data_IF_058190801329
#
_entry.id   IF_058190801329
#
_cell.length_a   1.000
_cell.length_b   1.000
_cell.length_c   1.000
_cell.angle_alpha   90.00
_cell.angle_beta   90.00
_cell.angle_gamma   90.00
#
_symmetry.space_group_name_H-M   'P 1'
#
loop_
_entity.id
_entity.type
_entity.pdbx_description
1 polymer ?
#
# COMPACT_ATOMS: atom_id res chain seq x y z
N UNK A 1 32.21 7.33 -28.40
CA UNK A 1 32.28 6.90 -27.06
C UNK A 1 30.37 6.74 -26.27
N UNK A 2 30.18 5.24 -26.13
CA UNK A 2 28.81 5.71 -25.48
C UNK A 2 29.20 4.99 -24.36
N UNK A 3 29.67 6.87 -23.55
CA UNK A 3 29.73 7.25 -22.17
C UNK A 3 28.32 6.65 -21.76
N UNK A 4 28.42 5.56 -20.64
CA UNK A 4 27.61 4.54 -20.10
C UNK A 4 26.89 6.00 -18.67
N UNK A 5 25.83 6.80 -19.26
CA UNK A 5 25.47 7.39 -18.32
C UNK A 5 24.86 7.26 -16.81
N UNK A 6 25.10 5.80 -16.16
CA UNK A 6 25.10 5.28 -15.11
C UNK A 6 26.51 5.56 -14.29
N UNK A 7 27.35 4.99 -15.11
CA UNK A 7 28.86 5.82 -15.25
C UNK A 7 28.97 7.10 -14.13
N UNK A 8 28.38 7.94 -15.12
CA UNK A 8 28.25 9.61 -14.88
C UNK A 8 27.70 10.05 -13.40
N UNK A 9 26.72 9.26 -13.58
CA UNK A 9 25.78 9.87 -12.45
C UNK A 9 26.56 9.14 -10.89
N UNK A 10 26.61 8.19 -11.14
CA UNK A 10 27.67 7.34 -9.63
C UNK A 10 28.83 8.07 -9.74
N UNK A 11 30.03 8.11 -10.80
CA UNK A 11 30.98 9.37 -10.73
C UNK A 11 31.06 10.92 -9.88
N UNK A 12 29.70 11.62 -10.42
CA UNK A 12 29.55 12.57 -10.12
C UNK A 12 29.04 12.23 -8.12
N UNK A 13 28.41 11.48 -7.78
CA UNK A 13 28.03 11.45 -6.48
C UNK A 13 29.60 11.36 -6.06
N UNK A 14 30.03 9.94 -5.96
CA UNK A 14 31.62 9.46 -5.68
C UNK A 14 32.12 10.89 -5.62
N UNK A 15 32.64 11.51 -6.41
CA UNK A 15 33.59 12.94 -6.48
C UNK A 15 32.87 13.79 -5.66
N UNK A 16 31.54 13.77 -5.51
CA UNK A 16 30.91 14.83 -4.21
C UNK A 16 31.52 14.05 -2.53
N UNK A 17 31.51 12.98 -2.70
CA UNK A 17 31.87 12.45 -1.74
C UNK A 17 32.89 12.21 -1.44
N UNK A 18 33.88 12.96 -2.08
CA UNK A 18 35.59 12.56 -1.94
C UNK A 18 36.06 10.90 -2.13
N UNK A 19 35.51 9.86 -2.42
CA UNK A 19 35.20 8.69 -2.31
C UNK A 19 35.94 7.87 -3.52
N UNK A 20 37.50 7.60 -2.87
CA UNK A 20 38.05 5.99 -3.87
C UNK A 20 37.05 6.09 -5.29
N UNK A 21 37.54 5.27 -6.30
CA UNK A 21 37.33 4.36 -7.78
C UNK A 21 37.23 3.27 -7.19
N UNK A 22 37.70 2.67 -6.33
CA UNK A 22 37.41 1.18 -6.04
C UNK A 22 36.95 1.14 -4.46
N UNK A 23 35.02 1.21 -4.58
CA UNK A 23 34.25 0.80 -3.39
C UNK A 23 33.91 -0.37 -3.87
N UNK A 24 33.83 -1.37 -2.62
CA UNK A 24 33.08 -2.51 -2.50
C UNK A 24 31.41 -2.18 -3.04
N UNK A 25 30.42 -2.99 -3.61
CA UNK A 25 29.49 -2.82 -3.79
C UNK A 25 28.33 -3.70 -2.92
N UNK A 26 27.45 -3.32 -2.40
CA UNK A 26 26.64 -1.66 -2.55
C UNK A 26 27.57 -0.42 -2.68
N UNK A 27 27.40 0.61 -2.84
CA UNK A 27 28.33 1.78 -2.46
C UNK A 27 27.49 2.48 -1.60
N UNK A 28 27.96 2.77 -0.12
CA UNK A 28 27.43 3.94 0.53
C UNK A 28 28.04 5.24 0.53
N UNK A 29 27.50 6.29 0.36
CA UNK A 29 27.98 7.48 0.48
C UNK A 29 27.41 8.09 1.62
N UNK A 30 28.15 8.90 2.64
CA UNK A 30 27.94 9.72 3.04
C UNK A 30 27.56 11.07 3.04
N UNK A 31 27.05 12.37 2.20
CA UNK A 31 26.95 13.27 2.13
C UNK A 31 26.28 14.17 2.84
N UNK A 32 26.50 15.84 2.79
CA UNK A 32 26.26 16.61 3.45
C UNK A 32 25.66 17.60 2.49
N UNK A 33 24.39 18.10 2.53
CA UNK A 33 24.01 18.91 1.46
C UNK A 33 22.84 19.90 2.23
N UNK A 34 22.73 21.47 2.53
CA UNK A 34 21.81 22.05 3.01
C UNK A 34 21.66 21.94 4.92
N UNK A 35 23.02 21.59 5.28
CA UNK A 35 23.09 20.88 6.68
C UNK A 35 22.61 19.48 7.25
N UNK A 36 21.76 19.18 6.04
CA UNK A 36 21.13 17.31 6.69
C UNK A 36 22.15 16.28 5.82
N UNK A 37 22.39 15.49 6.83
CA UNK A 37 23.10 14.21 6.39
C UNK A 37 22.35 13.08 5.24
N UNK A 38 22.79 13.14 4.29
CA UNK A 38 21.94 12.57 3.30
C UNK A 38 22.88 11.06 3.33
N UNK A 39 22.40 10.07 3.03
CA UNK A 39 22.87 8.28 2.73
C UNK A 39 22.60 8.50 1.34
N UNK A 40 23.60 8.06 0.55
CA UNK A 40 23.42 8.12 -0.81
C UNK A 40 23.65 6.39 -0.95
N UNK A 41 22.72 5.37 -1.79
CA UNK A 41 23.09 4.16 -1.47
C UNK A 41 22.68 3.49 -2.84
N UNK A 42 24.08 2.95 -3.32
CA UNK A 42 23.76 3.00 -4.87
C UNK A 42 24.25 1.39 -5.09
N UNK A 43 23.54 0.88 -6.31
CA UNK A 43 23.55 -0.18 -6.52
C UNK A 43 23.69 -0.17 -8.27
N UNK A 44 24.80 -0.52 -8.66
CA UNK A 44 25.28 -0.77 -10.53
C UNK A 44 24.22 -1.42 -11.28
N UNK A 45 23.17 -0.38 -12.18
CA UNK A 45 21.86 -1.26 -13.18
C UNK A 45 20.89 -1.22 -12.51
N UNK A 46 20.55 -1.06 -10.93
CA UNK A 46 19.54 -1.36 -10.33
C UNK A 46 18.85 0.39 -9.72
N UNK A 47 19.67 0.89 -9.12
CA UNK A 47 18.94 1.84 -8.39
C UNK A 47 19.94 2.32 -8.03
N UNK A 48 19.36 4.15 -7.49
CA UNK A 48 19.60 5.10 -6.47
C UNK A 48 18.79 5.03 -5.42
N UNK A 49 19.17 5.09 -4.03
CA UNK A 49 18.42 5.62 -2.85
C UNK A 49 19.54 6.59 -2.24
N UNK A 50 18.53 7.82 -2.08
CA UNK A 50 18.81 8.85 -1.04
C UNK A 50 18.10 8.42 0.49
N UNK A 51 18.46 8.50 1.82
CA UNK A 51 18.29 8.52 2.96
C UNK A 51 18.61 9.63 3.64
N UNK A 52 17.45 10.47 4.62
CA UNK A 52 17.75 10.96 5.64
C UNK A 52 17.27 10.64 7.43
N UNK A 53 17.57 10.48 7.94
CA UNK A 53 17.12 10.40 8.94
C UNK A 53 15.70 11.38 9.33
N UNK A 54 14.12 10.91 9.59
CA UNK A 54 13.31 12.02 9.45
C UNK A 54 13.29 12.42 11.09
N UNK A 55 13.39 14.02 11.00
CA UNK A 55 13.38 14.28 12.36
C UNK A 55 12.78 14.14 13.64
N UNK A 56 12.74 13.46 14.62
CA UNK A 56 11.66 13.11 15.35
C UNK A 56 11.16 14.19 16.49
N UNK A 57 10.28 14.90 16.50
CA UNK A 57 9.76 15.81 17.69
C UNK A 57 9.80 15.35 19.07
N UNK A 58 10.03 16.47 20.07
CA UNK A 58 9.97 16.38 21.51
C UNK A 58 8.71 15.01 21.41
N UNK A 59 8.88 14.13 22.57
CA UNK A 59 7.53 13.80 22.84
C UNK A 59 6.60 14.64 24.02
N UNK A 60 5.30 14.60 22.89
CA UNK A 60 4.70 15.62 24.17
C UNK A 60 4.19 14.85 25.24
N UNK A 61 3.75 15.87 26.65
CA UNK A 61 3.66 15.65 27.41
C UNK A 61 2.37 14.16 27.86
N UNK A 62 2.67 13.63 28.47
CA UNK A 62 0.76 12.51 28.52
C UNK A 62 -0.12 13.32 28.47
N UNK A 63 -0.37 14.00 27.79
CA UNK A 63 -1.91 14.40 27.36
C UNK A 63 -2.85 13.43 26.90
N UNK A 64 -4.06 12.57 27.30
CA UNK A 64 -5.27 11.72 26.94
C UNK A 64 -5.41 12.10 25.08
N UNK A 65 -4.88 11.05 24.30
CA UNK A 65 -5.08 11.16 22.86
C UNK A 65 -6.23 12.08 22.24
N UNK A 66 -7.59 11.70 22.62
CA UNK A 66 -8.59 13.00 22.17
C UNK A 66 -8.08 14.37 21.71
N UNK A 67 -7.06 14.88 23.03
CA UNK A 67 -6.54 16.69 22.75
C UNK A 67 -5.59 16.89 21.51
N UNK A 68 -5.50 15.57 20.78
CA UNK A 68 -4.58 15.95 19.37
C UNK A 68 -5.25 16.25 18.50
N UNK A 69 -5.92 16.03 18.29
CA UNK A 69 -7.18 16.42 16.84
C UNK A 69 -7.80 17.97 16.79
N UNK A 70 -7.95 18.57 18.16
CA UNK A 70 -7.76 19.97 17.99
C UNK A 70 -6.68 21.07 18.40
N UNK A 71 -5.69 20.20 18.40
CA UNK A 71 -4.74 20.99 18.53
C UNK A 71 -4.72 22.64 18.05
N UNK A 72 -4.32 23.57 18.63
CA UNK A 72 -4.48 25.20 18.26
C UNK A 72 -3.35 25.32 16.96
N UNK A 73 -3.50 25.83 15.42
CA UNK A 73 -2.38 26.36 14.89
C UNK A 73 -1.32 26.30 15.49
N UNK A 74 -0.41 25.77 15.18
CA UNK A 74 1.00 25.87 15.47
C UNK A 74 1.26 24.83 16.85
N UNK A 75 0.48 23.45 17.11
CA UNK A 75 0.76 22.77 17.88
C UNK A 75 1.63 21.86 17.26
N UNK A 76 2.43 20.91 18.51
CA UNK A 76 3.29 19.89 17.70
C UNK A 76 2.20 19.15 17.15
N UNK A 77 2.67 18.64 15.29
CA UNK A 77 2.38 17.45 14.89
C UNK A 77 2.30 16.22 15.62
N UNK A 78 1.78 15.79 15.55
CA UNK A 78 1.36 13.95 16.42
C UNK A 78 0.85 12.94 15.60
N UNK A 79 1.30 11.70 15.17
CA UNK A 79 0.83 11.13 14.32
C UNK A 79 1.07 9.31 14.68
N UNK A 80 0.53 8.35 14.48
CA UNK A 80 0.81 6.74 14.53
C UNK A 80 1.96 6.61 13.68
N UNK A 81 2.78 6.06 13.63
CA UNK A 81 4.50 5.88 13.13
C UNK A 81 4.07 4.49 12.69
N UNK A 82 5.47 3.66 11.19
CA UNK A 82 5.61 4.83 10.71
C UNK A 82 4.40 5.61 9.65
N UNK A 83 4.20 6.70 9.05
CA UNK A 83 3.14 7.49 8.39
C UNK A 83 3.23 7.02 7.33
N UNK A 84 4.52 6.39 6.43
CA UNK A 84 4.42 6.20 5.00
C UNK A 84 3.84 6.79 3.89
N UNK A 85 3.93 8.11 4.40
CA UNK A 85 3.47 8.89 3.39
C UNK A 85 4.48 9.06 1.88
N UNK A 86 3.74 8.03 0.67
CA UNK A 86 4.12 7.78 -0.72
C UNK A 86 3.99 8.66 -1.66
N UNK A 87 4.95 9.61 -2.18
CA UNK A 87 4.45 10.57 -3.29
C UNK A 87 5.33 10.34 -4.73
N UNK A 88 4.86 10.21 -5.69
CA UNK A 88 5.41 9.40 -7.12
C UNK A 88 4.78 10.18 -8.38
N UNK A 89 5.72 10.19 -9.04
CA UNK A 89 4.44 10.93 -10.16
C UNK A 89 3.14 10.35 -10.78
N UNK A 90 2.47 11.33 -11.11
CA UNK A 90 0.88 10.80 -11.37
C UNK A 90 0.93 10.54 -12.46
N UNK A 91 0.35 9.26 -13.05
CA UNK A 91 0.15 8.52 -14.28
C UNK A 91 -1.28 9.38 -14.28
N UNK A 92 -1.50 8.77 -16.08
CA UNK A 92 -2.94 8.99 -16.32
C UNK A 92 -3.72 7.81 -16.15
N UNK A 93 -3.35 6.71 -15.44
CA UNK A 93 -4.19 5.82 -14.93
C UNK A 93 -4.89 6.47 -13.51
N UNK A 94 -4.10 6.94 -12.57
CA UNK A 94 -4.51 7.81 -11.05
C UNK A 94 -4.93 8.58 -11.54
N UNK A 95 -5.56 9.89 -12.56
CA UNK A 95 -5.94 11.03 -13.16
C UNK A 95 -7.63 10.46 -13.61
N UNK A 96 -7.61 9.27 -14.18
CA UNK A 96 -9.02 8.68 -14.75
C UNK A 96 -9.81 8.14 -13.42
N UNK A 97 -8.66 7.08 -12.27
CA UNK A 97 -9.11 6.73 -11.04
C UNK A 97 -9.63 7.97 -10.20
N UNK A 98 -9.23 8.95 -10.30
CA UNK A 98 -9.75 10.15 -9.08
C UNK A 98 -11.00 10.92 -9.60
N UNK A 99 -10.79 10.69 -11.40
CA UNK A 99 -12.10 11.55 -12.35
C UNK A 99 -13.41 10.59 -12.10
N UNK A 100 -12.73 9.02 -11.73
CA UNK A 100 -14.18 8.34 -11.36
C UNK A 100 -14.50 8.19 -10.39
N UNK A 101 -13.78 8.49 -8.89
CA UNK A 101 -14.54 8.99 -7.77
C UNK A 101 -13.73 7.42 -6.92
N UNK A 102 -12.85 6.97 -7.32
CA UNK A 102 -12.65 5.20 -7.34
C UNK A 102 -11.41 5.89 -6.40
N UNK A 103 -10.25 6.56 -6.57
CA UNK A 103 -9.52 7.04 -5.21
C UNK A 103 -9.37 8.38 -4.65
N UNK A 104 -9.78 8.20 -3.55
CA UNK A 104 -9.72 9.46 -3.03
C UNK A 104 -7.77 10.05 -1.98
N UNK A 105 -7.89 10.38 -3.26
CA UNK A 105 -6.65 11.15 -2.27
C UNK A 105 -6.00 12.49 -2.14
N UNK A 106 -5.44 12.20 -0.98
CA UNK A 106 -5.30 13.86 -0.04
C UNK A 106 -4.91 15.16 -0.95
N UNK A 107 -5.24 16.17 -0.67
CA UNK A 107 -4.81 17.40 -2.21
C UNK A 107 -4.57 17.94 -1.18
N UNK A 108 -3.47 18.76 -1.45
CA UNK A 108 -2.39 19.78 -0.69
C UNK A 108 -3.25 21.23 -0.87
N UNK A 109 -4.17 21.31 -1.88
CA UNK A 109 -5.06 22.86 -2.54
C UNK A 109 -3.69 23.76 -3.10
N UNK A 110 -2.42 22.92 -3.68
CA UNK A 110 -1.56 23.52 -4.69
C UNK A 110 -1.76 22.77 -5.55
N UNK A 111 -2.60 23.65 -6.91
CA UNK A 111 -2.99 22.76 -8.16
C UNK A 111 -1.73 22.50 -9.08
N UNK A 112 -0.30 23.20 -9.47
CA UNK A 112 0.77 22.41 -9.82
C UNK A 112 1.12 21.01 -9.41
N UNK A 113 1.34 21.19 -8.07
CA UNK A 113 1.73 19.57 -7.13
C UNK A 113 0.49 18.68 -7.39
N UNK A 114 -0.54 19.29 -6.91
CA UNK A 114 -1.79 18.14 -6.97
C UNK A 114 -2.05 17.68 -8.38
N UNK A 115 -1.73 18.05 -9.69
CA UNK A 115 -1.20 17.70 -10.95
C UNK A 115 -0.06 16.76 -11.22
N UNK A 116 1.15 16.86 -10.34
CA UNK A 116 1.89 16.78 -10.66
C UNK A 116 2.34 15.46 -10.15
N UNK A 117 1.87 14.86 -8.60
CA UNK A 117 2.24 14.19 -7.59
C UNK A 117 1.26 13.10 -6.90
N UNK A 118 1.33 12.17 -7.39
CA UNK A 118 0.66 11.31 -6.42
C UNK A 118 0.34 10.99 -5.15
N UNK A 119 -0.45 11.36 -4.37
CA UNK A 119 -0.15 10.97 -3.14
C UNK A 119 -0.99 9.60 -2.38
N UNK A 120 0.17 8.79 -1.80
CA UNK A 120 -0.09 7.49 -1.20
C UNK A 120 -0.29 7.78 0.41
N UNK A 121 -1.13 7.71 0.99
CA UNK A 121 -0.98 8.09 2.57
C UNK A 121 -1.75 6.95 3.31
N UNK A 122 -1.35 5.91 4.07
CA UNK A 122 -2.44 5.13 4.43
C UNK A 122 -3.11 5.53 6.20
N UNK A 123 -2.78 6.72 6.65
CA UNK A 123 -2.53 7.84 8.05
C UNK A 123 -3.88 8.74 7.96
N UNK A 124 -4.03 9.67 8.71
CA UNK A 124 -5.06 10.37 8.10
C UNK A 124 -4.30 11.78 7.12
N UNK A 125 -5.66 11.86 6.74
CA UNK A 125 -5.47 12.81 5.53
C UNK A 125 -4.80 13.69 6.21
N UNK A 126 -5.46 14.61 7.26
CA UNK A 126 -5.22 16.17 7.69
C UNK A 126 -4.12 16.57 8.27
N UNK A 127 -3.61 15.07 8.60
CA UNK A 127 -2.13 14.91 9.35
C UNK A 127 -1.04 15.14 7.72
N UNK A 128 -1.23 13.84 6.70
CA UNK A 128 -0.64 14.20 5.80
C UNK A 128 -0.44 15.67 4.48
N UNK A 129 -1.82 16.14 4.96
CA UNK A 129 -1.94 17.53 4.64
C UNK A 129 -0.98 18.25 5.04
N UNK A 130 -0.87 18.46 6.62
CA UNK A 130 -0.18 19.25 7.21
C UNK A 130 1.81 19.29 7.08
N UNK A 131 1.96 17.92 6.57
CA UNK A 131 3.25 17.35 6.81
C UNK A 131 3.46 18.00 5.05
N UNK A 132 2.65 18.22 4.18
CA UNK A 132 2.88 18.56 2.93
C UNK A 132 2.84 20.30 2.80
N UNK A 133 2.59 20.92 3.94
CA UNK A 133 1.79 22.13 4.18
C UNK A 133 2.94 23.45 3.78
N UNK A 134 4.31 22.79 3.79
CA UNK A 134 5.81 23.57 3.20
C UNK A 134 5.49 23.62 1.87
N UNK A 135 5.64 24.66 1.25
CA UNK A 135 5.56 25.27 -0.58
C UNK A 135 6.89 25.09 -0.96
N UNK A 136 8.31 24.73 0.02
CA UNK A 136 9.40 24.61 -0.05
C UNK A 136 9.65 22.96 -0.36
N UNK A 137 8.91 22.40 0.41
CA UNK A 137 8.97 20.94 0.40
C UNK A 137 8.37 20.56 -0.79
N UNK A 138 6.90 20.89 -1.25
CA UNK A 138 6.78 20.35 -2.16
C UNK A 138 7.26 20.83 -3.17
N UNK A 139 7.75 21.89 -3.50
CA UNK A 139 8.93 22.75 -4.39
C UNK A 139 9.87 21.01 -4.71
N UNK A 140 10.84 20.95 -3.20
CA UNK A 140 11.88 19.94 -3.29
C UNK A 140 11.01 18.38 -3.81
N UNK A 141 9.91 18.16 -3.59
CA UNK A 141 9.24 16.78 -4.24
C UNK A 141 9.03 16.87 -5.44
N UNK A 142 8.72 18.15 -6.26
CA UNK A 142 8.39 17.98 -7.83
C UNK A 142 10.21 18.38 -8.35
N UNK A 143 10.64 19.31 -7.95
CA UNK A 143 12.20 19.08 -8.27
C UNK A 143 13.08 17.80 -8.72
N UNK A 144 12.78 16.79 -7.35
CA UNK A 144 13.71 15.73 -7.34
C UNK A 144 12.79 14.63 -7.92
N UNK A 145 11.48 14.59 -8.24
CA UNK A 145 10.69 13.84 -9.50
C UNK A 145 10.92 14.29 -10.83
N UNK A 146 11.09 15.35 -10.99
CA UNK A 146 11.73 15.83 -12.37
C UNK A 146 13.26 15.39 -13.08
N UNK A 147 13.66 15.00 -11.90
CA UNK A 147 15.18 14.15 -12.02
C UNK A 147 15.16 12.46 -12.54
N UNK A 148 13.71 12.78 -12.55
CA UNK A 148 13.43 10.55 -12.67
C UNK A 148 12.91 9.92 -11.69
N UNK A 149 12.79 10.46 -10.40
CA UNK A 149 12.52 9.65 -9.40
C UNK A 149 11.60 9.07 -9.38
N UNK A 150 11.27 7.68 -8.55
CA UNK A 150 10.07 7.28 -9.28
C UNK A 150 9.10 6.80 -7.80
N UNK A 151 9.77 7.21 -6.38
CA UNK A 151 8.83 7.81 -5.63
C UNK A 151 9.78 8.05 -4.34
N UNK A 152 9.26 8.50 -3.32
CA UNK A 152 9.64 9.33 -2.34
C UNK A 152 8.81 9.08 -0.74
N UNK A 153 9.49 8.32 0.13
CA UNK A 153 8.59 7.73 1.47
C UNK A 153 9.09 9.07 2.58
N UNK A 154 8.38 9.44 2.67
CA UNK A 154 8.12 10.18 4.11
C UNK A 154 8.08 9.55 5.33
N UNK A 155 8.65 9.40 6.06
CA UNK A 155 8.42 8.32 7.64
C UNK A 155 8.17 7.15 6.71
N UNK A 156 9.19 6.09 6.38
CA UNK A 156 9.43 5.12 6.54
C UNK A 156 9.57 4.22 7.29
N UNK A 157 9.66 2.20 7.27
CA UNK A 157 9.23 1.83 8.34
C UNK A 157 10.50 1.74 9.35
N UNK A 158 11.97 2.51 9.24
CA UNK A 158 13.07 2.61 9.64
C UNK A 158 12.68 4.02 10.34
N UNK A 159 11.75 5.11 9.91
CA UNK A 159 11.73 6.58 10.23
C UNK A 159 12.91 7.46 9.54
N UNK A 160 12.90 7.23 8.42
CA UNK A 160 13.28 7.85 7.44
C UNK A 160 12.92 8.58 6.28
N UNK A 161 13.42 9.07 5.69
CA UNK A 161 13.04 9.57 4.49
C UNK A 161 13.66 9.29 3.63
N UNK A 162 12.81 8.76 2.82
CA UNK A 162 13.66 8.21 0.96
C UNK A 162 12.96 8.36 0.01
N UNK A 163 13.94 8.68 -0.62
CA UNK A 163 13.84 8.75 -2.28
C UNK A 163 14.24 7.90 -3.40
N UNK A 164 13.65 6.88 -3.89
CA UNK A 164 14.45 5.88 -4.81
C UNK A 164 14.05 6.07 -6.79
N UNK A 165 15.20 5.91 -7.34
CA UNK A 165 15.60 6.25 -8.66
C UNK A 165 15.66 5.22 -9.24
N UNK A 166 14.59 4.36 -9.71
CA UNK A 166 15.01 2.90 -10.71
C UNK A 166 15.26 3.10 -11.85
N UNK A 167 16.54 2.14 -12.25
CA UNK A 167 17.22 2.16 -13.56
C UNK A 167 17.50 3.51 -14.06
N UNK A 168 18.72 3.73 -14.53
CA UNK A 168 19.54 4.85 -15.12
C UNK A 168 19.12 4.87 -16.33
N UNK A 169 18.16 5.94 -16.60
CA UNK A 169 17.51 6.40 -17.68
C UNK A 169 18.25 7.30 -18.50
N UNK A 170 18.64 7.90 -19.84
CA UNK A 170 19.70 8.69 -20.16
C UNK A 170 19.85 10.23 -19.88
N UNK A 171 18.44 10.45 -19.62
CA UNK A 171 18.53 12.02 -18.50
C UNK A 171 19.44 12.10 -18.00
N UNK A 172 20.10 11.22 -16.76
CA UNK A 172 20.98 11.26 -15.78
C UNK A 172 22.18 11.53 -15.88
N UNK A 173 22.71 11.58 -17.45
CA UNK A 173 23.68 11.77 -17.92
C UNK A 173 24.54 13.26 -18.11
N UNK A 174 23.67 14.10 -17.47
CA UNK A 174 23.45 15.28 -17.38
C UNK A 174 24.81 16.00 -16.46
N UNK A 175 26.00 16.74 -16.78
CA UNK A 175 26.32 17.82 -15.79
C UNK A 175 25.48 18.73 -14.74
N UNK A 176 26.13 18.26 -13.28
CA UNK A 176 25.38 18.03 -12.47
C UNK A 176 24.20 18.05 -11.59
N UNK A 177 23.83 17.09 -12.49
CA UNK A 177 22.25 16.23 -12.09
C UNK A 177 22.65 16.13 -11.13
N UNK A 178 23.40 15.14 -10.17
CA UNK A 178 23.61 14.33 -9.03
C UNK A 178 23.72 15.84 -7.48
N UNK A 179 23.88 16.96 -7.77
CA UNK A 179 23.98 18.45 -7.16
C UNK A 179 22.58 18.56 -7.14
N UNK A 180 21.55 19.25 -7.87
CA UNK A 180 20.25 19.22 -8.37
C UNK A 180 19.67 18.16 -7.24
N UNK A 181 19.37 16.64 -7.73
CA UNK A 181 19.30 15.75 -6.62
C UNK A 181 19.40 16.09 -5.17
N UNK A 182 20.56 16.23 -5.03
CA UNK A 182 21.07 16.50 -3.40
C UNK A 182 20.36 17.75 -3.19
N UNK A 183 20.32 18.79 -3.47
CA UNK A 183 19.65 20.18 -3.12
C UNK A 183 18.49 19.82 -2.96
N UNK A 184 17.55 19.48 -3.94
CA UNK A 184 16.51 18.68 -4.00
C UNK A 184 15.77 17.84 -2.96
N UNK A 185 16.63 16.94 -2.59
CA UNK A 185 16.30 16.02 -1.53
C UNK A 185 16.38 16.80 0.04
N UNK A 186 17.07 17.55 0.04
CA UNK A 186 18.06 18.28 0.99
C UNK A 186 16.94 19.48 1.33
N UNK A 187 15.95 20.29 0.88
CA UNK A 187 15.06 20.73 0.64
C UNK A 187 13.59 20.21 1.14
N UNK A 188 13.39 19.01 0.60
CA UNK A 188 12.36 18.01 1.07
C UNK A 188 12.42 17.68 2.71
N UNK A 189 13.93 16.85 3.11
CA UNK A 189 14.13 16.64 4.72
C UNK A 189 14.51 17.98 5.29
N UNK A 190 14.81 19.27 4.94
CA UNK A 190 14.63 20.02 6.11
C UNK A 190 13.26 20.91 6.27
N UNK A 191 12.11 20.86 5.26
CA UNK A 191 11.03 21.22 5.60
C UNK A 191 9.69 20.53 5.77
N UNK A 192 10.18 19.15 6.04
CA UNK A 192 9.46 18.09 6.93
C UNK A 192 9.00 18.50 8.22
N UNK A 193 8.19 18.59 8.48
CA UNK A 193 7.60 19.46 9.85
C UNK A 193 7.85 17.78 11.13
N UNK A 194 8.52 18.33 12.34
CA UNK A 194 9.04 17.41 12.98
C UNK A 194 7.52 16.39 13.32
N UNK A 195 7.24 15.19 13.55
CA UNK A 195 6.23 14.29 14.28
C UNK A 195 6.65 13.53 15.63
N UNK A 196 5.89 14.15 16.37
CA UNK A 196 5.56 13.35 17.42
C UNK A 196 4.94 11.62 17.18
N UNK A 197 5.91 10.80 17.92
CA UNK A 197 4.96 9.59 17.32
C UNK A 197 4.09 9.25 18.45
N UNK A 198 2.44 9.54 17.89
CA UNK A 198 1.33 8.64 18.53
C UNK A 198 1.21 7.67 18.63
N UNK A 199 0.48 6.55 19.76
CA UNK A 199 -0.31 5.41 19.97
C UNK A 199 -0.60 5.31 18.51
N UNK A 200 -0.85 3.99 17.65
CA UNK A 200 -1.37 3.25 16.53
C UNK A 200 -2.53 2.96 16.86
N UNK A 201 -3.92 3.30 16.63
CA UNK A 201 -4.53 3.13 16.69
C UNK A 201 -4.59 1.72 16.21
N UNK A 202 -5.38 0.62 16.83
CA UNK A 202 -5.84 -0.53 17.17
C UNK A 202 -6.13 -0.80 15.85
N UNK A 203 -5.61 -1.66 14.96
CA UNK A 203 -5.95 -1.83 13.60
C UNK A 203 -7.37 -2.86 13.29
N UNK A 204 -8.63 -2.52 14.00
CA UNK A 204 -9.33 -3.13 13.96
C UNK A 204 -9.78 -4.14 12.69
N UNK A 205 -9.52 -3.57 11.20
CA UNK A 205 -10.03 -3.72 10.24
C UNK A 205 -9.00 -5.01 9.48
N UNK A 206 -7.59 -4.75 9.93
CA UNK A 206 -6.59 -5.91 9.99
C UNK A 206 -7.58 -7.12 10.86
N UNK A 207 -7.49 -6.50 12.08
CA UNK A 207 -7.89 -8.33 12.77
C UNK A 207 -9.09 -8.55 12.33
N UNK A 208 -10.24 -7.72 11.63
CA UNK A 208 -11.52 -8.32 11.68
C UNK A 208 -11.31 -8.86 10.07
N UNK A 209 -10.45 -8.82 8.79
CA UNK A 209 -9.63 -9.66 7.96
C UNK A 209 -9.26 -10.71 8.11
N UNK A 210 -8.24 -10.65 9.42
CA UNK A 210 -7.67 -12.02 9.50
C UNK A 210 -8.86 -12.97 10.06
N UNK A 211 -10.13 -12.27 11.13
CA UNK A 211 -10.95 -13.12 12.06
C UNK A 211 -11.94 -13.88 10.40
N UNK A 212 -12.45 -12.90 9.44
CA UNK A 212 -13.06 -13.14 8.59
C UNK A 212 -12.24 -14.23 7.79
N UNK A 213 -10.89 -14.76 7.44
CA UNK A 213 -10.32 -15.14 6.60
C UNK A 213 -10.05 -16.39 7.43
N UNK A 214 -9.75 -16.38 8.38
CA UNK A 214 -9.66 -17.67 9.26
C UNK A 214 -10.97 -18.39 9.70
N UNK A 215 -12.01 -17.88 9.34
CA UNK A 215 -13.43 -18.14 9.43
C UNK A 215 -14.00 -18.61 8.57
N UNK A 216 -13.44 -18.09 7.17
CA UNK A 216 -13.45 -18.74 5.66
C UNK A 216 -13.07 -20.11 5.66
N UNK A 217 -11.89 -20.48 6.21
CA UNK A 217 -10.78 -21.29 6.10
C UNK A 217 -11.36 -22.60 6.91
N UNK A 218 -11.94 -22.02 7.60
CA UNK A 218 -12.31 -23.23 8.61
C UNK A 218 -13.76 -23.43 7.89
N UNK A 219 -14.97 -23.00 7.32
CA UNK A 219 -16.06 -23.38 6.80
C UNK A 219 -15.51 -23.85 5.80
N UNK A 220 -14.77 -23.83 5.00
CA UNK A 220 -13.89 -24.74 3.39
C UNK A 220 -13.32 -26.01 4.06
N UNK A 221 -12.44 -26.14 5.24
CA UNK A 221 -12.32 -26.97 6.02
C UNK A 221 -12.76 -28.18 6.31
N UNK A 222 -13.89 -27.63 7.01
CA UNK A 222 -15.20 -28.74 7.95
C UNK A 222 -16.52 -28.78 6.83
N UNK A 223 -16.87 -27.50 6.37
CA UNK A 223 -18.36 -27.98 5.49
C UNK A 223 -18.03 -28.68 3.96
N UNK A 224 -17.32 -28.68 3.68
CA UNK A 224 -16.87 -29.96 2.11
C UNK A 224 -16.78 -30.96 2.56
N UNK A 225 -16.13 -31.94 3.71
CA UNK A 225 -16.05 -32.72 3.98
C UNK A 225 -17.06 -33.53 4.73
N UNK A 226 -18.04 -32.48 5.59
CA UNK A 226 -19.30 -32.36 6.15
C UNK A 226 -20.29 -32.87 4.88
N UNK A 227 -20.21 -32.01 4.23
CA UNK A 227 -21.27 -32.36 2.73
C UNK A 227 -21.10 -33.36 2.13
N UNK A 228 -19.99 -33.83 1.91
CA UNK A 228 -19.26 -35.12 1.05
C UNK A 228 -19.61 -36.77 2.05
N UNK A 229 -19.55 -36.44 3.23
CA UNK A 229 -20.51 -37.48 4.02
C UNK A 229 -21.73 -37.56 4.20
N UNK A 230 -22.20 -36.10 4.32
CA UNK A 230 -23.71 -36.35 4.33
C UNK A 230 -24.14 -37.16 3.19
N UNK A 231 -23.99 -36.78 1.77
CA UNK A 231 -24.06 -37.01 0.59
C UNK A 231 -23.87 -38.14 0.20
N UNK A 232 -22.73 -38.72 0.65
CA UNK A 232 -22.35 -40.02 0.78
C UNK A 232 -22.63 -41.09 1.28
N UNK A 233 -23.69 -41.06 2.92
CA UNK A 233 -24.23 -41.61 3.43
C UNK A 233 -25.91 -42.03 3.54
N UNK A 234 -26.44 -41.03 1.88
CA UNK A 234 -27.59 -41.40 1.23
C UNK A 234 -27.71 -41.82 0.02
N UNK A 235 -26.48 -41.81 -0.48
CA UNK A 235 -26.24 -42.77 -1.76
C UNK A 235 -26.17 -44.22 -1.58
N UNK A 236 -27.18 -45.02 -1.95
CA UNK A 236 -27.23 -46.32 -2.03
C UNK A 236 -26.08 -47.09 -2.69
N UNK A 237 -25.05 -47.48 -1.67
CA UNK A 237 -24.28 -48.63 -2.44
C UNK A 237 -24.61 -49.48 -3.27
N UNK A 238 -25.79 -49.95 -3.03
CA UNK A 238 -26.43 -50.88 -3.94
C UNK A 238 -26.87 -51.41 -5.43
N UNK A 239 -26.44 -49.70 -5.61
CA UNK A 239 -27.09 -49.63 -7.00
C UNK A 239 -26.51 -50.10 -8.15
N UNK A 240 -27.20 -50.37 -9.37
CA UNK A 240 -26.65 -51.04 -10.54
C UNK A 240 -25.20 -50.83 -10.70
N UNK A 241 -24.01 -51.74 -10.44
CA UNK A 241 -22.58 -51.59 -10.61
C UNK A 241 -22.21 -50.86 -12.16
N UNK A 242 -23.07 -50.34 -13.11
CA UNK A 242 -22.77 -49.50 -14.53
C UNK A 242 -23.56 -48.24 -14.56
N UNK A 243 -24.16 -47.83 -13.19
CA UNK A 243 -24.60 -45.86 -12.75
C UNK A 243 -23.45 -45.26 -12.56
N UNK A 244 -22.64 -44.95 -13.55
CA UNK A 244 -21.81 -44.25 -13.04
C UNK A 244 -22.23 -42.93 -12.02
N UNK A 245 -21.76 -42.68 -11.37
CA UNK A 245 -21.76 -41.34 -10.44
C UNK A 245 -22.26 -40.53 -11.00
N UNK A 246 -21.89 -40.21 -12.13
CA UNK A 246 -22.60 -38.67 -12.71
C UNK A 246 -23.96 -38.92 -13.10
N UNK A 247 -24.52 -40.15 -13.73
CA UNK A 247 -26.00 -40.14 -14.07
C UNK A 247 -27.06 -40.48 -12.81
N UNK A 248 -26.61 -40.60 -11.67
CA UNK A 248 -27.41 -41.10 -10.57
C UNK A 248 -27.88 -39.50 -9.55
N UNK A 249 -27.80 -38.59 -10.88
CA UNK A 249 -27.75 -37.49 -9.91
C UNK A 249 -29.14 -36.73 -9.86
N UNK A 250 -29.92 -36.75 -10.59
CA UNK A 250 -31.47 -36.12 -10.99
C UNK A 250 -32.25 -35.78 -9.83
N UNK A 251 -31.68 -36.22 -8.54
CA UNK A 251 -32.28 -35.46 -7.84
C UNK A 251 -31.25 -34.86 -6.20
N UNK A 252 -30.11 -35.28 -6.01
CA UNK A 252 -28.90 -35.09 -5.74
C UNK A 252 -28.32 -33.68 -5.71
N UNK A 253 -28.50 -33.40 -6.69
CA UNK A 253 -27.85 -31.57 -7.02
C UNK A 253 -28.83 -31.15 -6.93
N UNK A 254 -30.29 -30.84 -6.31
CA UNK A 254 -30.69 -29.86 -6.11
C UNK A 254 -30.02 -28.79 -4.84
N UNK A 255 -29.73 -29.06 -4.30
CA UNK A 255 -28.53 -28.09 -3.07
C UNK A 255 -28.17 -27.33 -3.66
N UNK A 256 -27.20 -27.42 -4.52
CA UNK A 256 -26.44 -26.85 -5.52
C UNK A 256 -26.45 -25.40 -5.73
N UNK A 257 -27.79 -24.99 -6.50
CA UNK A 257 -28.24 -23.81 -6.60
C UNK A 257 -28.82 -23.11 -5.83
N UNK A 258 -29.85 -23.54 -4.96
CA UNK A 258 -30.09 -23.38 -3.43
C UNK A 258 -29.18 -22.72 -2.58
N UNK A 259 -27.99 -23.57 -2.33
CA UNK A 259 -26.71 -23.05 -1.70
C UNK A 259 -26.23 -22.10 -2.48
N UNK A 260 -26.11 -21.67 -3.82
CA UNK A 260 -25.57 -20.70 -4.28
C UNK A 260 -26.35 -19.13 -4.80
N UNK A 261 -27.69 -19.86 -4.70
CA UNK A 261 -28.86 -18.48 -4.51
C UNK A 261 -28.55 -18.02 -3.09
N UNK A 262 -28.35 -18.83 -1.75
CA UNK A 262 -28.56 -18.00 -0.02
C UNK A 262 -26.88 -17.35 -0.42
N UNK A 263 -25.90 -17.86 -0.51
CA UNK A 263 -24.51 -17.51 -0.62
C UNK A 263 -24.45 -16.60 -1.20
N UNK A 264 -25.04 -15.91 -2.56
CA UNK A 264 -25.07 -14.87 -3.20
C UNK A 264 -25.87 -13.42 -2.18
N UNK A 265 -26.72 -14.44 -1.80
CA UNK A 265 -27.68 -13.21 -1.08
C UNK A 265 -27.40 -12.95 0.13
N UNK A 266 -26.55 -13.48 1.14
CA UNK A 266 -25.81 -12.97 2.15
C UNK A 266 -24.77 -12.58 1.32
N UNK A 267 -23.73 -13.22 0.83
CA UNK A 267 -22.28 -12.54 0.34
C UNK A 267 -22.30 -11.07 -0.09
N UNK A 268 -23.45 -10.90 -1.09
CA UNK A 268 -23.57 -9.65 -2.06
C UNK A 268 -23.14 -8.31 -0.71
N UNK A 269 -24.18 -8.29 -0.01
CA UNK A 269 -24.58 -7.52 1.03
C UNK A 269 -23.12 -7.02 1.92
N UNK A 270 -22.63 -8.27 2.45
CA UNK A 270 -21.22 -7.94 2.95
C UNK A 270 -20.05 -7.20 2.17
N UNK A 271 -20.27 -8.15 0.68
CA UNK A 271 -19.22 -7.44 -0.23
C UNK A 271 -19.56 -5.94 -0.28
N UNK A 272 -20.69 -5.37 -0.56
CA UNK A 272 -20.73 -4.10 -0.46
C UNK A 272 -20.67 -3.29 1.10
N UNK A 273 -21.23 -3.86 1.80
CA UNK A 273 -20.24 -3.29 3.39
C UNK A 273 -18.91 -2.57 3.38
N UNK A 274 -18.00 -3.94 2.96
CA UNK A 274 -17.06 -4.15 2.47
C UNK A 274 -16.40 -3.28 1.59
N UNK A 275 -16.95 -3.08 0.38
CA UNK A 275 -16.72 -2.15 -0.47
C UNK A 275 -16.58 -0.22 0.08
N UNK A 276 -17.99 -0.66 0.81
CA UNK A 276 -17.98 0.95 1.43
C UNK A 276 -17.00 1.65 2.59
N UNK A 277 -16.58 0.54 2.83
CA UNK A 277 -15.64 1.02 4.49
C UNK A 277 -14.32 0.48 3.27
N UNK A 278 -13.83 0.06 1.79
CA UNK A 278 -12.67 0.77 1.51
C UNK A 278 -12.47 1.20 0.56
N UNK A 279 -13.99 1.85 0.16
CA UNK A 279 -13.79 3.49 -0.50
C UNK A 279 -13.30 4.45 0.45
N UNK A 280 -12.95 5.33 -0.01
CA UNK A 280 -11.84 6.80 0.89
C UNK A 280 -10.25 5.98 1.10
N UNK A 281 -9.80 4.93 0.74
CA UNK A 281 -8.20 4.56 0.41
C UNK A 281 -7.91 5.22 -0.44
N UNK A 282 -6.54 5.59 -0.43
CA UNK A 282 -6.10 5.41 -1.70
C UNK A 282 -5.81 4.23 -2.64
N UNK A 283 -5.68 3.08 -1.34
CA UNK A 283 -5.50 1.86 -2.27
C UNK A 283 -6.24 0.90 -2.74
N UNK A 284 -7.57 1.93 -2.78
CA UNK A 284 -8.96 0.62 -2.87
C UNK A 284 -9.01 0.29 -4.47
N UNK A 285 -8.46 0.69 -5.70
CA UNK A 285 -8.48 -0.18 -6.89
C UNK A 285 -7.74 -0.92 -6.69
N UNK A 286 -6.68 -1.31 -5.74
CA UNK A 286 -5.72 -2.69 -5.82
C UNK A 286 -6.72 -3.57 -4.92
N UNK A 287 -6.93 -3.01 -4.30
CA UNK A 287 -7.68 -3.70 -3.08
C UNK A 287 -8.92 -4.40 -3.29
N UNK A 288 -9.51 -3.65 -3.97
CA UNK A 288 -11.16 -4.13 -4.16
C UNK A 288 -11.32 -4.94 -5.61
N UNK A 289 -10.39 -5.70 -6.03
CA UNK A 289 -10.86 -7.03 -6.65
C UNK A 289 -10.57 -7.91 -5.58
N UNK A 290 -9.23 -7.83 -5.05
CA UNK A 290 -8.82 -8.82 -3.74
C UNK A 290 -10.72 -9.74 -3.11
N UNK A 291 -10.76 -8.02 -2.42
CA UNK A 291 -11.93 -8.00 -1.56
C UNK A 291 -13.14 -8.95 -2.10
N UNK A 292 -13.32 -8.38 -3.34
CA UNK A 292 -14.21 -8.84 -4.73
C UNK A 292 -14.11 -10.77 -4.62
N UNK A 293 -13.06 -11.39 -4.66
CA UNK A 293 -12.79 -12.51 -5.08
C UNK A 293 -13.12 -12.78 -3.42
N UNK A 294 -12.38 -12.70 -2.65
CA UNK A 294 -13.14 -13.03 -1.21
C UNK A 294 -14.31 -13.10 -0.72
N UNK A 295 -14.96 -12.31 -1.19
CA UNK A 295 -16.47 -12.65 -1.02
C UNK A 295 -17.30 -13.32 -1.98
N UNK A 296 -16.82 -13.61 -3.52
CA UNK A 296 -17.34 -14.82 -4.19
C UNK A 296 -16.67 -15.93 -3.48
N UNK A 297 -15.71 -15.84 -3.12
CA UNK A 297 -15.23 -17.42 -2.28
C UNK A 297 -15.77 -18.38 -1.03
N UNK A 298 -16.25 -16.91 0.13
CA UNK A 298 -16.91 -17.05 0.55
C UNK A 298 -18.34 -17.22 0.56
N UNK A 299 -19.31 -16.65 -0.63
CA UNK A 299 -20.72 -17.02 -1.31
C UNK A 299 -20.94 -18.48 -1.50
N UNK A 300 -19.72 -18.59 -2.68
CA UNK A 300 -19.42 -20.60 -2.62
C UNK A 300 -19.15 -21.55 -1.33
N UNK A 301 -18.98 -20.94 -0.28
CA UNK A 301 -19.20 -21.63 0.82
C UNK A 301 -20.11 -21.72 1.39
N UNK A 302 -20.48 -20.31 2.23
CA UNK A 302 -22.25 -20.88 2.36
C UNK A 302 -22.88 -21.35 1.51
N UNK A 303 -23.00 -21.48 0.39
CA UNK A 303 -23.16 -22.49 -0.75
C UNK A 303 -23.28 -23.57 -0.04
N UNK A 304 -22.24 -24.44 -0.46
CA UNK A 304 -21.63 -25.47 -0.33
C UNK A 304 -22.53 -26.09 1.22
N UNK A 305 -22.10 -25.25 2.10
CA UNK A 305 -22.02 -25.51 3.64
C UNK A 305 -23.97 -25.46 3.86
N UNK A 306 -24.69 -24.67 3.29
CA UNK A 306 -26.45 -24.79 2.92
C UNK A 306 -26.37 -26.18 2.34
N UNK A 307 -26.37 -26.26 1.41
CA UNK A 307 -26.45 -27.27 0.60
C UNK A 307 -26.27 -28.41 1.32
N UNK A 308 -25.46 -28.71 2.13
CA UNK A 308 -24.85 -30.15 3.36
C UNK A 308 -26.08 -30.19 4.02
N UNK A 309 -26.57 -29.06 5.22
CA UNK A 309 -27.34 -29.09 5.87
C UNK A 309 -28.53 -29.20 5.43
N UNK A 310 -29.35 -28.93 4.34
CA UNK A 310 -30.25 -29.22 4.05
C UNK A 310 -30.57 -30.67 3.42
N UNK A 311 -29.42 -31.12 2.65
CA UNK A 311 -29.57 -32.90 2.63
C UNK A 311 -29.16 -33.15 4.01
N UNK A 312 -28.69 -33.38 5.37
CA UNK A 312 -28.87 -33.62 6.48
C UNK A 312 -30.12 -33.56 7.17
N UNK A 313 -30.96 -32.81 6.71
CA UNK A 313 -32.57 -32.77 7.35
C UNK A 313 -33.43 -33.34 6.81
N UNK A 314 -33.20 -33.55 5.14
CA UNK A 314 -34.33 -34.71 4.78
C UNK A 314 -34.33 -35.78 4.96
#
# INVERSE_FOLDING_TARGET
MNGDPEAELARQFREMAGAPRETEWPVHFHLHAGGCPIRVIYSVQEFIRLRSPYALGAQPPPGGAQSAYRAPAGAPLSAARPMNIELRPETAGDRAAKAAGVAAEVQTGDPPFDHAVYIHAPGDPQITQRVLGSAELRAGVRALLAEGFSSIVIDDEQGDICAHLQAFTAAHGRPGCARRMLDAFAAIARNVPHVAPAPRPADAGRSLLLLGGVLCSALLLLGAPAYFFAAGARCDPDGPPGASVLWALDGCFAPIPVGLAVGLALGLPVAAVVSRQMRGRSDSHVRAPYASLILVILAIQVAIALSAAVLWTL
#
